data_IF_418070903600
#
_entry.id   IF_418070903600
#
_cell.length_a   1.000
_cell.length_b   1.000
_cell.length_c   1.000
_cell.angle_alpha   90.00
_cell.angle_beta   90.00
_cell.angle_gamma   90.00
#
_symmetry.space_group_name_H-M   'P 1'
#
loop_
_entity.id
_entity.type
_entity.pdbx_description
1 polymer ?
#
# COMPACT_ATOMS: atom_id res chain seq x y z
N UNK A 1 -4.53 10.24 -7.74
CA UNK A 1 -3.89 9.07 -7.03
C UNK A 1 -2.24 8.36 -8.17
N UNK A 2 -1.65 8.42 -7.26
CA UNK A 2 -0.54 8.02 -7.92
C UNK A 2 -0.03 7.03 -7.55
N UNK A 3 0.89 6.39 -8.83
CA UNK A 3 1.63 4.91 -7.91
C UNK A 3 2.68 5.54 -7.01
N UNK A 4 2.83 4.79 -5.98
CA UNK A 4 3.89 5.47 -4.87
C UNK A 4 3.72 6.42 -3.74
N UNK A 5 2.27 6.72 -4.33
CA UNK A 5 1.35 7.57 -2.73
C UNK A 5 1.44 6.57 -1.87
N UNK A 6 0.92 6.81 -0.22
CA UNK A 6 0.35 6.22 0.86
C UNK A 6 -0.78 7.11 1.00
N UNK A 7 -1.19 5.95 1.03
CA UNK A 7 -3.71 6.66 1.04
C UNK A 7 -3.54 5.67 2.44
N UNK A 8 -4.24 6.48 3.32
CA UNK A 8 -4.65 5.96 4.64
C UNK A 8 -6.21 5.08 3.97
N UNK A 9 -6.05 3.51 4.03
CA UNK A 9 -7.28 2.85 3.36
C UNK A 9 -7.43 1.69 4.48
N UNK A 10 -9.10 1.55 4.16
CA UNK A 10 -10.10 0.93 5.47
C UNK A 10 -9.54 -0.67 4.60
N UNK A 11 -9.23 -1.30 4.90
CA UNK A 11 -8.51 -2.85 4.48
C UNK A 11 -10.11 -3.85 5.04
N UNK A 12 -10.63 -3.69 5.76
CA UNK A 12 -11.48 -4.38 6.23
C UNK A 12 -12.76 -4.53 5.34
N UNK A 13 -13.59 -3.07 5.03
CA UNK A 13 -14.03 -3.07 3.99
C UNK A 13 -15.62 -2.63 4.46
N UNK A 14 -15.40 -2.47 6.06
CA UNK A 14 -16.76 -2.05 6.63
C UNK A 14 -16.86 -0.75 6.81
N UNK A 15 -17.62 -0.13 6.73
CA UNK A 15 -18.22 1.43 7.21
C UNK A 15 -18.90 1.87 8.35
N UNK A 16 -18.62 2.92 8.92
CA UNK A 16 -19.30 3.44 10.06
C UNK A 16 -18.79 3.09 10.96
N UNK A 17 -19.34 2.50 12.56
CA UNK A 17 -18.53 2.53 13.62
C UNK A 17 -18.16 0.74 13.46
N UNK A 18 -18.82 0.38 12.85
CA UNK A 18 -17.79 -1.26 12.38
C UNK A 18 -16.64 -1.39 11.95
N UNK A 19 -16.21 0.05 11.08
CA UNK A 19 -15.30 0.02 10.33
C UNK A 19 -13.85 0.00 11.44
N UNK A 20 -12.62 -0.48 11.16
CA UNK A 20 -11.14 -0.59 11.70
C UNK A 20 -10.69 0.72 11.66
N UNK A 21 -9.74 0.74 12.23
CA UNK A 21 -8.78 2.01 11.84
C UNK A 21 -8.15 1.98 10.63
N UNK A 22 -8.09 2.68 9.33
CA UNK A 22 -7.42 3.21 8.43
C UNK A 22 -6.11 2.50 8.47
N UNK A 23 -5.53 1.98 7.08
CA UNK A 23 -3.81 2.06 7.52
C UNK A 23 -3.04 2.43 6.37
N UNK A 24 -2.17 3.03 6.68
CA UNK A 24 -1.06 3.30 5.34
C UNK A 24 -1.13 2.22 4.46
N UNK A 25 -1.31 2.33 2.97
CA UNK A 25 -1.51 1.48 2.25
C UNK A 25 0.07 2.26 1.17
N UNK A 26 0.77 1.31 0.40
CA UNK A 26 1.14 1.72 -0.58
C UNK A 26 0.48 1.62 -2.22
N UNK A 27 0.32 2.66 -2.82
CA UNK A 27 -0.69 2.36 -4.33
C UNK A 27 1.14 2.09 -5.06
N UNK A 28 0.35 0.57 -5.56
CA UNK A 28 1.22 -0.11 -6.28
C UNK A 28 0.51 -0.16 -7.51
N UNK A 29 -0.49 -0.03 -7.93
CA UNK A 29 -1.00 -0.15 -9.25
C UNK A 29 -0.93 0.96 -10.15
N UNK A 30 -0.53 0.69 -11.65
CA UNK A 30 -0.06 1.72 -12.53
C UNK A 30 -1.73 2.64 -13.10
N UNK A 31 -1.31 3.73 -13.21
CA UNK A 31 -2.65 4.13 -13.74
C UNK A 31 -3.43 3.72 -14.69
N UNK A 32 -2.62 2.80 -15.46
CA UNK A 32 -3.83 1.81 -16.32
C UNK A 32 -5.12 1.06 -15.76
N UNK A 33 -4.68 1.01 -14.44
CA UNK A 33 -5.84 0.57 -13.81
C UNK A 33 -6.89 1.60 -12.85
N UNK A 34 -5.86 2.28 -11.95
CA UNK A 34 -6.56 2.93 -11.06
C UNK A 34 -7.58 4.49 -11.42
N UNK A 35 -6.89 4.59 -12.70
CA UNK A 35 -7.34 5.87 -13.54
C UNK A 35 -8.42 5.58 -14.46
N UNK A 36 -8.78 4.29 -14.39
CA UNK A 36 -9.69 3.65 -15.41
C UNK A 36 -10.87 2.61 -14.82
N UNK A 37 -10.42 2.11 -13.56
CA UNK A 37 -11.60 1.44 -12.68
C UNK A 37 -12.04 1.74 -11.56
N UNK A 38 -12.33 1.66 -10.72
CA UNK A 38 -12.99 1.75 -9.68
C UNK A 38 -11.88 1.36 -8.35
N UNK A 39 -10.97 0.59 -8.55
CA UNK A 39 -10.08 0.34 -7.84
C UNK A 39 -8.96 0.35 -8.09
N UNK A 40 -7.90 0.15 -6.43
CA UNK A 40 -6.75 0.20 -6.96
C UNK A 40 -5.98 -1.13 -5.68
N UNK A 41 -4.64 -1.19 -6.17
CA UNK A 41 -4.18 -2.20 -5.81
C UNK A 41 -2.77 -1.45 -4.88
N UNK A 42 -3.06 -2.38 -3.27
CA UNK A 42 -2.25 -1.61 -2.49
C UNK A 42 -1.64 -2.49 -1.47
N UNK A 43 -0.47 -2.83 -1.11
CA UNK A 43 0.57 -2.73 -0.16
C UNK A 43 -0.11 -2.52 1.27
N UNK A 44 -0.36 -2.77 2.67
CA UNK A 44 -0.77 -2.41 3.37
C UNK A 44 0.64 -2.07 4.30
N UNK A 45 1.38 -1.40 5.11
CA UNK A 45 1.99 -1.03 6.16
C UNK A 45 1.81 -2.03 7.46
N UNK A 46 2.65 -2.49 8.04
CA UNK A 46 2.94 -2.91 9.58
C UNK A 46 3.42 -2.38 10.52
N UNK A 47 3.36 -2.26 11.55
CA UNK A 47 4.63 -1.37 12.22
C UNK A 47 5.37 -1.99 13.09
N UNK A 48 4.71 -3.56 13.03
CA UNK A 48 5.36 -4.75 13.73
C UNK A 48 5.87 -5.99 12.92
N UNK A 49 7.09 -6.26 13.70
CA UNK A 49 7.03 -7.68 12.45
C UNK A 49 8.49 -7.56 12.26
N UNK A 50 9.44 -8.91 11.97
CA UNK A 50 10.92 -8.95 11.54
C UNK A 50 11.16 -8.68 10.18
N UNK A 51 12.07 -8.19 10.13
CA UNK A 51 12.38 -8.08 8.32
C UNK A 51 12.74 -8.75 7.95
N UNK A 52 12.41 -8.73 6.59
CA UNK A 52 11.97 -9.89 5.47
C UNK A 52 12.22 -9.64 4.04
N UNK A 53 12.79 -10.26 3.26
CA UNK A 53 13.15 -9.43 2.25
C UNK A 53 12.10 -9.18 1.39
N UNK A 54 10.37 -9.51 1.19
CA UNK A 54 9.68 -9.07 0.56
C UNK A 54 8.87 -7.71 1.36
N UNK A 55 9.77 -7.41 2.45
CA UNK A 55 9.01 -5.88 3.48
C UNK A 55 9.87 -5.03 2.60
N UNK A 56 9.29 -3.73 2.77
CA UNK A 56 9.83 -2.69 2.69
C UNK A 56 9.80 -1.19 3.73
N UNK A 57 10.95 -0.96 4.09
CA UNK A 57 10.75 -0.43 5.30
C UNK A 57 10.86 1.25 4.52
N UNK A 58 10.29 1.77 5.17
CA UNK A 58 9.25 3.38 5.14
C UNK A 58 8.89 3.75 6.18
N UNK A 59 8.93 5.28 6.34
CA UNK A 59 8.54 6.01 7.58
C UNK A 59 7.26 7.28 6.86
N UNK A 60 6.10 6.70 7.36
CA UNK A 60 4.96 7.53 6.79
C UNK A 60 4.63 8.09 8.08
N UNK A 61 4.29 9.41 8.27
CA UNK A 61 3.87 10.41 9.48
C UNK A 61 4.95 10.45 10.66
N UNK A 62 5.98 10.40 10.25
CA UNK A 62 6.91 10.30 11.33
C UNK A 62 6.79 8.60 11.93
N UNK A 63 6.26 7.67 11.76
CA UNK A 63 6.34 6.37 12.19
C UNK A 63 6.60 5.45 11.33
N UNK A 64 7.58 4.87 12.06
CA UNK A 64 8.62 3.77 10.89
C UNK A 64 7.73 2.63 10.84
N UNK A 65 7.94 1.91 9.69
CA UNK A 65 6.53 0.69 9.48
C UNK A 65 7.23 -0.36 8.14
N UNK A 66 6.90 -1.28 7.94
CA UNK A 66 7.25 -1.82 6.61
C UNK A 66 6.15 -2.26 5.77
N UNK A 67 5.83 -1.57 4.56
CA UNK A 67 4.81 -2.44 3.74
C UNK A 67 5.12 -3.68 3.48
N UNK A 68 3.98 -4.60 3.58
CA UNK A 68 3.74 -5.91 3.39
C UNK A 68 3.55 -6.41 2.02
N UNK A 69 4.62 -6.48 1.38
CA UNK A 69 4.01 -6.76 -0.15
C UNK A 69 3.75 -8.21 -0.32
N UNK A 70 3.85 -8.98 0.69
CA UNK A 70 3.04 -10.22 0.79
C UNK A 70 1.05 -10.56 0.92
N UNK A 71 1.35 -8.85 1.43
CA UNK A 71 -0.57 -8.92 1.78
C UNK A 71 -0.51 -7.54 0.39
N UNK A 72 -0.34 -7.92 -0.53
CA UNK A 72 -0.82 -6.96 -1.66
C UNK A 72 -2.16 -7.44 -1.83
N UNK A 73 -3.39 -6.54 -2.03
CA UNK A 73 -4.87 -6.78 -2.77
C UNK A 73 -5.31 -5.98 -3.81
N UNK A 74 -6.18 -6.09 -4.11
CA UNK A 74 -7.09 -4.97 -4.34
C UNK A 74 -8.36 -4.32 -3.38
N UNK A 75 -8.50 -2.99 -3.93
CA UNK A 75 -9.67 -2.33 -3.15
C UNK A 75 -10.26 -1.40 -3.74
N UNK A 76 -11.18 -1.24 -3.25
CA UNK A 76 -12.12 -0.18 -4.16
C UNK A 76 -11.94 1.42 -3.56
N UNK A 77 -11.81 1.84 -4.75
CA UNK A 77 -11.39 3.58 -4.37
C UNK A 77 -12.09 4.48 -3.34
N UNK A 78 -13.08 3.73 -3.06
CA UNK A 78 -14.20 4.08 -1.54
C UNK A 78 -13.66 3.70 -0.45
N UNK A 79 -12.71 2.84 -0.67
CA UNK A 79 -12.10 2.17 0.56
C UNK A 79 -11.00 3.31 1.38
N UNK A 80 -10.12 3.98 -0.13
CA UNK A 80 -9.32 4.97 0.09
C UNK A 80 -9.51 5.96 0.76
N UNK A 81 -9.04 6.61 2.15
CA UNK A 81 -9.91 7.52 2.99
C UNK A 81 -8.72 9.25 2.62
N UNK A 82 -7.68 8.98 2.58
CA UNK A 82 -7.36 10.40 2.60
C UNK A 82 -5.51 10.13 1.60
N UNK A 83 -4.92 10.69 1.59
CA UNK A 83 -3.16 10.79 0.68
C UNK A 83 -2.32 11.51 2.10
N UNK A 84 -1.85 10.74 2.80
CA UNK A 84 -0.76 11.32 3.74
C UNK A 84 0.48 11.07 3.58
N UNK A 85 0.99 10.99 1.86
CA UNK A 85 2.35 11.42 1.64
C UNK A 85 2.51 9.96 -0.18
N UNK A 86 4.15 10.22 -0.20
CA UNK A 86 4.35 9.50 -1.44
C UNK A 86 5.48 9.11 -0.59
N UNK A 87 6.12 7.52 -1.00
CA UNK A 87 7.26 7.19 -1.07
C UNK A 87 8.77 8.27 -2.18
N UNK A 88 9.40 7.91 -1.91
CA UNK A 88 10.85 8.50 -3.15
C UNK A 88 10.99 7.14 -4.04
N UNK A 89 11.38 7.94 -5.24
CA UNK A 89 11.52 7.06 -6.37
C UNK A 89 12.43 5.56 -5.78
N UNK A 90 13.17 5.34 -4.83
CA UNK A 90 14.48 4.74 -4.53
C UNK A 90 13.36 3.39 -3.89
N UNK A 91 12.63 3.96 -2.95
CA UNK A 91 11.52 2.82 -2.08
C UNK A 91 10.53 2.56 -3.07
N UNK A 92 10.50 3.49 -3.84
CA UNK A 92 8.87 2.60 -5.46
C UNK A 92 9.83 1.56 -6.18
N UNK A 93 10.90 1.85 -6.37
CA UNK A 93 11.46 0.83 -7.19
C UNK A 93 12.00 -0.28 -6.49
N UNK A 94 12.51 -0.65 -5.15
CA UNK A 94 12.88 -1.22 -4.60
C UNK A 94 11.48 -2.16 -4.28
N UNK A 95 10.06 -1.64 -3.66
CA UNK A 95 9.06 -2.26 -3.51
C UNK A 95 8.75 -3.17 -5.36
N UNK A 96 8.48 -2.67 -6.26
CA UNK A 96 8.44 -3.27 -7.66
C UNK A 96 9.25 -4.38 -8.21
N UNK A 97 10.59 -4.01 -7.81
CA UNK A 97 11.65 -4.98 -8.04
C UNK A 97 11.04 -6.01 -6.77
N UNK A 98 10.98 -6.32 -5.64
CA UNK A 98 9.99 -7.22 -4.83
C UNK A 98 9.23 -7.45 -5.40
N UNK A 99 8.44 -6.99 -5.73
CA UNK A 99 6.81 -8.06 -6.55
C UNK A 99 7.50 -9.26 -7.63
N UNK A 100 8.42 -8.74 -8.38
CA UNK A 100 8.77 -9.21 -9.89
C UNK A 100 9.32 -10.38 -9.22
N UNK A 101 10.01 -9.86 -8.05
CA UNK A 101 11.05 -10.98 -7.81
C UNK A 101 9.72 -12.32 -6.99
N UNK A 102 8.83 -12.00 -6.30
CA UNK A 102 7.91 -12.85 -6.08
C UNK A 102 7.26 -13.42 -6.87
N UNK A 103 6.84 -13.04 -8.25
CA UNK A 103 6.12 -13.58 -8.92
C UNK A 103 7.22 -13.81 -10.31
N UNK A 104 8.43 -13.84 -10.02
CA UNK A 104 8.89 -14.83 -11.01
C UNK A 104 9.16 -16.07 -11.27
N UNK A 105 9.21 -16.82 -11.95
CA UNK A 105 9.08 -18.16 -12.70
C UNK A 105 10.82 -18.70 -11.65
#
# INVERSE_FOLDING_TARGET
MKRGEVWLTRLDGRTGEAAGKPRPCLVISPPEIHDHLDVAIVAPMGIEGAPAAFRIAATVENIPGRFLMEQLRTVDKAQLVRCVGAVDKKTLAAALRTLREMFAE
#
